data_IF_013838795690
#
_entry.id   IF_013838795690
#
_cell.length_a   1.000
_cell.length_b   1.000
_cell.length_c   1.000
_cell.angle_alpha   90.00
_cell.angle_beta   90.00
_cell.angle_gamma   90.00
#
_symmetry.space_group_name_H-M   'P 1'
#
loop_
_entity.id
_entity.type
_entity.pdbx_description
1 polymer ?
#
# COMPACT_ATOMS: atom_id res chain seq x y z
N UNK A 1 38.84 -31.36 40.18
CA UNK A 1 38.20 -32.45 38.71
C UNK A 1 36.34 -32.16 38.39
N UNK A 2 36.12 -33.20 38.87
CA UNK A 2 34.44 -33.27 38.49
C UNK A 2 33.32 -31.47 39.14
N UNK A 3 33.62 -31.55 40.06
CA UNK A 3 32.86 -30.09 40.86
C UNK A 3 33.75 -29.11 39.46
N UNK A 4 34.86 -28.38 39.52
CA UNK A 4 35.60 -27.41 38.78
C UNK A 4 34.74 -27.85 37.42
N UNK A 5 34.80 -29.12 36.36
CA UNK A 5 33.70 -29.23 34.94
C UNK A 5 32.78 -28.87 35.00
N UNK A 6 31.91 -28.91 36.55
CA UNK A 6 30.73 -28.43 36.34
C UNK A 6 30.44 -26.93 36.53
N UNK A 7 31.35 -25.93 37.16
CA UNK A 7 31.22 -24.87 37.82
C UNK A 7 31.45 -23.93 36.19
N UNK A 8 32.78 -24.64 35.22
CA UNK A 8 33.05 -23.80 34.04
C UNK A 8 31.85 -24.05 33.26
N UNK A 9 31.03 -25.38 33.45
CA UNK A 9 29.91 -25.38 32.82
C UNK A 9 28.75 -24.59 32.80
N UNK A 10 28.60 -24.51 33.98
CA UNK A 10 27.13 -23.67 34.02
C UNK A 10 27.84 -22.05 34.03
N UNK A 11 29.24 -21.43 34.20
CA UNK A 11 29.60 -20.19 33.56
C UNK A 11 29.58 -20.51 31.98
N UNK A 12 29.82 -20.82 31.13
CA UNK A 12 29.83 -20.79 29.83
C UNK A 12 28.49 -20.79 29.55
N UNK A 13 27.37 -21.93 29.68
CA UNK A 13 26.10 -21.80 29.73
C UNK A 13 25.39 -20.18 30.48
N UNK A 14 25.67 -19.79 31.78
CA UNK A 14 25.40 -18.56 31.66
C UNK A 14 25.91 -17.14 30.90
N UNK A 15 27.13 -17.47 30.52
CA UNK A 15 27.69 -16.55 29.41
C UNK A 15 27.15 -16.68 28.11
N UNK A 16 26.67 -18.03 27.50
CA UNK A 16 25.86 -17.68 26.32
C UNK A 16 24.23 -17.58 26.51
N UNK A 17 23.80 -17.38 27.51
CA UNK A 17 22.42 -17.23 27.73
C UNK A 17 22.37 -15.63 27.85
N UNK A 18 23.66 -14.53 28.70
CA UNK A 18 23.37 -13.52 28.50
C UNK A 18 23.84 -12.61 27.08
N UNK A 19 24.81 -13.55 26.46
CA UNK A 19 25.16 -13.05 25.25
C UNK A 19 23.53 -13.20 23.85
N UNK A 20 22.93 -14.00 24.32
CA UNK A 20 21.96 -14.88 23.52
C UNK A 20 20.47 -13.35 24.30
N UNK A 21 20.41 -13.24 25.20
CA UNK A 21 19.62 -12.03 25.27
C UNK A 21 20.37 -10.52 25.16
N UNK A 22 21.62 -10.40 25.09
CA UNK A 22 21.91 -9.30 24.51
C UNK A 22 21.70 -8.98 22.99
N UNK A 23 21.86 -10.03 21.78
CA UNK A 23 21.04 -10.21 20.66
C UNK A 23 19.53 -9.60 20.61
N UNK A 24 18.76 -10.31 21.35
CA UNK A 24 17.40 -10.07 21.34
C UNK A 24 17.37 -8.91 21.68
N UNK A 25 17.73 -8.01 22.40
CA UNK A 25 17.43 -6.66 23.07
C UNK A 25 18.00 -5.75 21.94
N UNK A 26 19.51 -6.14 21.40
CA UNK A 26 20.06 -5.32 20.26
C UNK A 26 18.83 -5.32 18.54
N UNK A 27 18.02 -6.80 18.54
CA UNK A 27 17.19 -6.69 17.70
C UNK A 27 15.82 -5.75 17.74
N UNK A 28 15.57 -6.29 19.03
CA UNK A 28 14.53 -5.79 19.50
C UNK A 28 14.58 -3.93 18.84
N UNK A 29 15.57 -3.86 19.55
CA UNK A 29 15.59 -1.93 19.59
C UNK A 29 15.79 -1.43 17.88
N UNK A 30 16.64 -2.16 16.85
CA UNK A 30 16.91 -2.44 15.96
C UNK A 30 15.16 -2.30 15.04
N UNK A 31 14.55 -3.13 15.67
CA UNK A 31 13.05 -3.29 14.95
C UNK A 31 12.46 -1.74 15.46
N UNK A 32 12.08 -1.92 16.68
CA UNK A 32 11.21 -0.53 17.12
C UNK A 32 11.59 0.62 16.16
N UNK A 33 13.44 0.84 16.26
CA UNK A 33 13.47 1.93 15.15
C UNK A 33 13.39 2.13 13.49
N UNK A 34 13.17 0.98 13.47
CA UNK A 34 12.99 0.84 12.00
C UNK A 34 11.53 0.95 11.67
N UNK A 35 10.60 0.85 12.49
CA UNK A 35 8.81 1.15 12.49
C UNK A 35 8.69 2.50 13.11
N UNK A 36 9.18 2.72 14.13
CA UNK A 36 9.44 4.44 14.41
C UNK A 36 9.60 5.14 12.74
N UNK A 37 10.70 4.79 11.97
CA UNK A 37 10.98 5.37 10.86
C UNK A 37 10.16 5.55 9.42
N UNK A 38 9.39 4.29 9.91
CA UNK A 38 8.32 4.16 8.79
C UNK A 38 7.17 4.71 9.11
N UNK A 39 6.56 4.49 10.48
CA UNK A 39 5.67 5.52 10.96
C UNK A 39 5.68 6.81 10.69
N UNK A 40 6.93 7.62 10.90
CA UNK A 40 7.45 8.65 10.16
C UNK A 40 7.35 9.37 8.94
N UNK A 41 7.69 8.13 8.22
CA UNK A 41 7.95 8.43 6.23
C UNK A 41 6.08 8.51 6.49
N UNK A 42 5.17 7.83 7.06
CA UNK A 42 3.48 7.66 6.52
C UNK A 42 3.24 8.89 6.96
N UNK A 43 3.47 9.69 8.28
CA UNK A 43 2.91 10.71 8.72
C UNK A 43 3.41 11.55 7.83
N UNK A 44 4.44 11.58 7.04
CA UNK A 44 5.11 12.74 6.48
C UNK A 44 4.32 12.80 4.73
N UNK A 45 3.88 12.00 4.27
CA UNK A 45 3.25 11.26 3.27
C UNK A 45 1.46 11.83 3.53
N UNK A 46 0.90 11.79 4.68
CA UNK A 46 -0.11 12.34 5.18
C UNK A 46 -0.12 14.15 5.25
N UNK A 47 0.86 14.71 5.66
CA UNK A 47 0.49 16.24 6.00
C UNK A 47 -0.42 16.68 5.16
N UNK A 48 -0.70 16.53 3.81
CA UNK A 48 -1.55 17.21 2.74
C UNK A 48 -2.78 16.44 2.56
N UNK A 49 -3.81 17.20 2.58
CA UNK A 49 -5.54 17.19 2.02
C UNK A 49 -5.09 16.16 0.55
N UNK A 50 -5.00 15.33 0.67
CA UNK A 50 -4.96 14.50 -0.56
C UNK A 50 -5.82 14.67 -2.31
N UNK A 51 -7.47 15.81 -1.43
CA UNK A 51 -8.50 16.16 -2.38
C UNK A 51 -8.26 17.13 -2.84
N UNK A 52 -8.16 17.58 -3.75
CA UNK A 52 -7.86 18.48 -4.90
C UNK A 52 -8.91 19.95 -5.17
N UNK A 53 -9.04 21.05 -4.65
CA UNK A 53 -10.56 21.48 -5.14
C UNK A 53 -10.77 21.70 -6.82
N UNK A 54 -11.63 21.09 -7.43
CA UNK A 54 -11.89 21.57 -8.97
C UNK A 54 -11.58 23.32 -8.91
N UNK A 55 -12.15 24.19 -8.20
CA UNK A 55 -11.37 25.32 -8.96
C UNK A 55 -10.00 25.86 -9.09
N UNK A 56 -9.19 24.66 -8.42
CA UNK A 56 -7.13 24.66 -8.40
C UNK A 56 -6.98 24.34 -10.30
N UNK A 57 -7.76 23.32 -10.37
CA UNK A 57 -7.63 22.50 -11.43
C UNK A 57 -8.01 22.91 -12.78
N UNK A 58 -7.45 23.82 -13.85
CA UNK A 58 -7.53 24.28 -15.36
C UNK A 58 -7.35 22.98 -16.14
N UNK A 59 -6.75 21.64 -15.80
CA UNK A 59 -6.78 20.69 -16.36
C UNK A 59 -6.69 19.11 -16.26
N UNK A 60 -7.40 18.26 -16.64
CA UNK A 60 -7.50 17.03 -16.51
C UNK A 60 -6.82 16.34 -15.83
N UNK A 61 -6.28 15.89 -14.72
CA UNK A 61 -5.12 15.40 -14.22
C UNK A 61 -4.71 13.79 -15.10
N UNK A 62 -5.55 12.95 -16.14
CA UNK A 62 -5.75 12.02 -17.04
C UNK A 62 -4.96 12.46 -18.04
N UNK A 63 -5.63 13.09 -19.19
CA UNK A 63 -5.19 13.31 -20.51
C UNK A 63 -5.16 14.76 -20.43
N UNK A 64 -4.63 15.86 -19.36
CA UNK A 64 -4.18 17.13 -20.02
C UNK A 64 -5.21 17.92 -20.64
N UNK A 65 -6.46 17.58 -21.25
CA UNK A 65 -7.48 18.54 -21.85
C UNK A 65 -8.00 19.84 -20.51
N UNK A 66 -8.00 20.89 -21.18
CA UNK A 66 -8.35 22.09 -20.43
C UNK A 66 -9.45 21.67 -20.21
N UNK A 67 -10.25 22.12 -18.95
CA UNK A 67 -11.87 22.40 -18.15
C UNK A 67 -12.00 23.91 -18.92
N UNK A 68 -12.74 23.95 -20.43
CA UNK A 68 -13.81 25.18 -20.64
C UNK A 68 -14.78 25.73 -19.73
N UNK A 69 -14.97 26.83 -19.50
CA UNK A 69 -15.84 27.26 -18.64
C UNK A 69 -17.07 27.29 -19.63
N UNK A 70 -17.65 27.08 -21.16
CA UNK A 70 -18.39 26.95 -21.64
C UNK A 70 -19.48 25.63 -21.36
N UNK A 71 -20.74 25.73 -21.45
CA UNK A 71 -21.57 24.96 -21.02
C UNK A 71 -21.95 23.39 -22.03
N UNK A 72 -21.25 23.69 -23.30
CA UNK A 72 -21.17 22.86 -24.10
C UNK A 72 -19.90 21.67 -24.24
N UNK A 73 -18.74 21.83 -23.40
CA UNK A 73 -17.50 21.06 -23.59
C UNK A 73 -17.78 20.20 -23.04
N UNK A 74 -17.56 18.25 -23.87
CA UNK A 74 -17.39 17.65 -23.59
C UNK A 74 -16.23 17.35 -21.62
N UNK A 75 -15.58 18.44 -21.04
CA UNK A 75 -14.77 18.64 -20.48
C UNK A 75 -14.99 19.62 -19.97
N UNK A 76 -16.59 20.21 -19.50
CA UNK A 76 -17.09 21.50 -18.59
C UNK A 76 -16.84 20.64 -17.32
N UNK A 77 -17.90 19.24 -17.17
CA UNK A 77 -17.57 18.65 -15.35
C UNK A 77 -16.11 18.54 -15.06
N UNK A 78 -15.53 19.25 -13.93
CA UNK A 78 -15.11 18.67 -13.01
C UNK A 78 -15.24 17.51 -11.94
N UNK A 79 -14.36 16.45 -11.90
CA UNK A 79 -14.78 15.17 -10.89
C UNK A 79 -13.19 14.74 -10.34
N UNK A 80 -13.87 14.84 -9.23
CA UNK A 80 -12.93 14.26 -8.14
C UNK A 80 -12.56 12.57 -8.26
N UNK A 81 -11.33 12.03 -8.48
CA UNK A 81 -11.44 10.22 -7.76
C UNK A 81 -11.40 10.38 -6.18
N UNK A 82 -12.44 9.34 -6.27
CA UNK A 82 -12.81 9.18 -4.88
C UNK A 82 -11.22 8.32 -3.83
N UNK A 83 -10.32 8.14 -4.83
CA UNK A 83 -9.51 7.22 -4.06
C UNK A 83 -8.19 7.98 -4.14
N UNK A 84 -7.86 8.26 -5.14
CA UNK A 84 -6.53 9.53 -5.11
C UNK A 84 -6.71 10.84 -5.14
N UNK A 85 -8.06 11.51 -5.08
CA UNK A 85 -8.23 12.71 -4.81
C UNK A 85 -8.41 13.79 -5.69
N UNK A 86 -7.16 13.86 -6.67
CA UNK A 86 -7.55 14.41 -8.32
C UNK A 86 -8.64 14.65 -8.88
N UNK A 87 -8.51 16.00 -9.49
CA UNK A 87 -9.96 16.32 -10.55
C UNK A 87 -9.34 15.49 -12.07
N UNK A 88 -10.46 15.13 -12.81
CA UNK A 88 -10.43 14.28 -14.54
C UNK A 88 -11.86 14.93 -14.85
N UNK A 89 -11.92 14.79 -15.87
CA UNK A 89 -13.11 15.20 -16.93
C UNK A 89 -13.82 13.96 -17.07
N UNK A 90 -15.45 14.01 -17.13
CA UNK A 90 -16.18 12.93 -17.34
C UNK A 90 -15.69 11.62 -18.18
N UNK A 91 -14.78 11.90 -19.16
CA UNK A 91 -14.17 10.70 -19.80
C UNK A 91 -13.12 9.96 -19.17
N UNK A 92 -12.52 10.75 -18.25
CA UNK A 92 -11.51 9.82 -17.56
C UNK A 92 -11.91 9.49 -16.05
N UNK A 93 -13.60 9.38 -15.98
CA UNK A 93 -14.35 9.13 -14.52
C UNK A 93 -15.57 8.06 -14.92
N UNK A 94 -15.21 6.96 -15.52
CA UNK A 94 -15.92 6.09 -15.94
C UNK A 94 -16.08 4.87 -14.75
N UNK A 95 -15.08 4.40 -14.46
CA UNK A 95 -14.75 3.33 -13.57
C UNK A 95 -15.32 3.73 -11.87
N UNK A 96 -15.81 2.98 -11.34
CA UNK A 96 -16.50 2.29 -9.66
C UNK A 96 -15.57 1.40 -9.18
N UNK A 97 -15.29 1.36 -8.05
CA UNK A 97 -15.19 0.36 -6.92
C UNK A 97 -15.52 0.49 -5.94
N UNK A 98 -16.12 -1.26 -5.17
CA UNK A 98 -16.86 -0.99 -4.15
C UNK A 98 -16.13 -0.56 -2.98
N UNK A 99 -16.56 0.90 -2.00
CA UNK A 99 -15.97 1.59 -1.14
C UNK A 99 -17.13 1.31 0.47
N UNK A 100 -16.17 1.05 1.45
CA UNK A 100 -16.56 1.00 2.88
C UNK A 100 -16.96 -0.37 3.12
N UNK A 101 -17.61 -0.32 4.48
CA UNK A 101 -17.84 -1.58 4.53
C UNK A 101 -18.91 -1.90 3.85
N UNK A 102 -20.62 -1.00 3.30
CA UNK A 102 -21.88 -1.66 2.82
C UNK A 102 -21.09 -1.93 0.95
N UNK A 103 -20.18 -1.68 0.82
CA UNK A 103 -20.04 -1.38 -1.07
C UNK A 103 -20.22 -0.68 -1.90
N UNK A 104 -20.45 0.93 -1.26
CA UNK A 104 -20.64 1.64 -1.77
C UNK A 104 -20.12 2.04 -3.43
N UNK A 105 -20.58 1.96 -4.30
CA UNK A 105 -19.69 2.51 -5.65
C UNK A 105 -19.27 3.76 -5.47
N UNK A 106 -17.81 3.71 -5.50
CA UNK A 106 -16.83 5.42 -5.35
C UNK A 106 -16.14 5.41 -6.49
N UNK A 107 -16.47 6.45 -7.27
CA UNK A 107 -15.70 6.51 -8.58
C UNK A 107 -14.70 6.84 -8.78
N UNK A 108 -13.86 6.10 -9.36
CA UNK A 108 -12.24 6.29 -9.55
C UNK A 108 -11.50 6.79 -10.99
N UNK A 109 -10.34 7.11 -11.30
CA UNK A 109 -9.64 7.35 -12.46
C UNK A 109 -9.12 6.25 -12.36
N UNK A 110 -8.72 6.14 -14.28
CA UNK A 110 -8.39 4.60 -14.73
C UNK A 110 -7.41 4.23 -14.20
N UNK A 111 -6.53 4.37 -13.77
CA UNK A 111 -4.88 4.98 -12.38
C UNK A 111 -5.51 3.85 -11.51
N UNK A 112 -6.25 4.79 -10.80
CA UNK A 112 -6.69 4.37 -9.44
C UNK A 112 -7.97 2.65 -9.45
N UNK A 113 -8.31 2.61 -10.68
CA UNK A 113 -9.14 1.29 -11.07
C UNK A 113 -8.27 0.17 -10.99
N UNK A 114 -7.05 0.03 -11.90
CA UNK A 114 -6.23 -0.49 -12.20
C UNK A 114 -5.28 -0.80 -10.48
N UNK A 115 -4.86 0.03 -9.71
CA UNK A 115 -4.54 -0.80 -8.45
C UNK A 115 -5.71 -0.88 -7.67
N UNK A 116 -6.82 -0.74 -7.38
CA UNK A 116 -7.72 -1.06 -6.68
C UNK A 116 -8.43 -2.53 -7.10
N UNK A 117 -8.11 -2.74 -8.11
CA UNK A 117 -8.72 -3.64 -8.76
C UNK A 117 -7.55 -5.23 -8.81
N UNK A 118 -7.26 -5.51 -8.40
CA UNK A 118 -6.29 -7.04 -8.38
C UNK A 118 -6.39 -7.43 -9.86
N UNK A 119 -7.68 -7.45 -10.37
CA UNK A 119 -8.41 -8.91 -11.47
C UNK A 119 -8.05 -7.99 -12.56
N UNK A 120 -7.47 -7.21 -12.72
CA UNK A 120 -7.42 -5.94 -13.74
C UNK A 120 -5.53 -6.26 -14.60
N UNK A 121 -5.58 -5.73 -15.62
CA UNK A 121 -4.23 -5.93 -15.99
C UNK A 121 -3.59 -4.16 -15.18
N UNK A 122 -2.30 -4.12 -15.16
CA UNK A 122 -1.62 -2.57 -14.51
C UNK A 122 -2.11 -1.84 -16.14
N UNK A 123 -2.31 -0.42 -15.30
CA UNK A 123 -2.87 0.87 -16.50
C UNK A 123 -1.94 1.17 -17.58
N UNK A 124 -0.71 0.67 -17.07
CA UNK A 124 0.80 0.75 -18.48
C UNK A 124 0.63 -0.10 -19.18
N UNK A 125 0.09 -1.35 -18.93
CA UNK A 125 -0.15 -2.44 -20.16
C UNK A 125 -0.84 -2.46 -21.41
N UNK A 126 -1.70 -1.62 -21.27
CA UNK A 126 -2.61 -0.96 -22.30
C UNK A 126 -1.74 0.24 -22.59
N UNK A 127 -1.03 -0.34 -24.30
CA UNK A 127 -0.41 1.17 -25.24
C UNK A 127 -1.71 1.86 -25.95
N UNK A 128 -1.48 3.25 -25.97
CA UNK A 128 -2.48 3.31 -26.92
C UNK A 128 -2.87 2.90 -28.49
N UNK A 129 -4.21 2.86 -28.14
CA UNK A 129 -5.36 2.40 -29.01
C UNK A 129 -5.13 1.50 -29.88
N UNK A 130 -6.51 0.67 -30.67
CA UNK A 130 -7.03 0.57 -31.49
C UNK A 130 -8.46 -0.44 -31.11
N UNK A 131 -9.01 -0.29 -32.04
CA UNK A 131 -10.65 -1.64 -31.64
C UNK A 131 -10.55 -2.54 -32.27
N UNK A 132 -10.52 -3.49 -31.08
CA UNK A 132 -10.81 -4.76 -31.47
C UNK A 132 -11.00 -5.76 -30.60
N UNK A 133 -12.77 -6.42 -30.26
CA UNK A 133 -12.91 -7.25 -29.16
C UNK A 133 -12.08 -8.74 -28.77
N UNK A 134 -11.39 -8.89 -29.64
CA UNK A 134 -10.58 -10.35 -29.48
C UNK A 134 -9.23 -10.71 -29.17
N UNK A 135 -8.64 -9.76 -28.32
CA UNK A 135 -7.35 -9.99 -27.71
C UNK A 135 -7.38 -10.07 -25.74
N UNK A 136 -8.47 -10.42 -25.62
CA UNK A 136 -8.40 -11.29 -24.16
C UNK A 136 -8.34 -12.38 -24.06
N UNK A 137 -7.17 -12.76 -24.23
CA UNK A 137 -6.11 -14.42 -23.54
C UNK A 137 -5.07 -14.29 -23.74
N UNK A 138 -3.86 -13.48 -23.43
CA UNK A 138 -2.96 -13.85 -23.05
C UNK A 138 -1.98 -12.87 -22.40
N UNK A 139 -1.98 -12.78 -21.08
CA UNK A 139 -0.52 -12.70 -20.47
C UNK A 139 -0.13 -12.34 -19.52
N UNK A 140 0.78 -13.49 -18.81
CA UNK A 140 1.20 -12.82 -17.31
C UNK A 140 0.90 -13.23 -15.88
N UNK A 141 0.77 -14.84 -16.13
CA UNK A 141 1.07 -15.40 -15.26
C UNK A 141 2.66 -14.89 -14.70
N UNK A 142 2.72 -15.08 -13.52
CA UNK A 142 4.57 -14.48 -13.09
C UNK A 142 4.73 -13.30 -12.64
N UNK A 143 4.19 -12.73 -11.22
CA UNK A 143 5.32 -12.56 -9.77
C UNK A 143 4.21 -11.21 -9.32
N UNK A 144 4.10 -11.88 -7.87
CA UNK A 144 4.39 -11.99 -6.30
C UNK A 144 4.30 -12.30 -5.82
N UNK A 145 4.77 -13.92 -5.54
CA UNK A 145 4.62 -14.49 -3.91
C UNK A 145 5.58 -13.74 -3.16
N UNK A 146 4.78 -12.91 -2.51
CA UNK A 146 4.78 -12.64 -0.97
C UNK A 146 5.36 -13.93 -0.76
N UNK A 147 5.58 -14.39 -0.05
CA UNK A 147 6.05 -15.40 1.38
C UNK A 147 5.95 -14.72 2.18
N UNK A 148 5.08 -14.47 2.95
CA UNK A 148 4.85 -14.03 4.76
C UNK A 148 5.77 -15.15 5.27
N UNK A 149 6.45 -14.70 6.19
CA UNK A 149 7.08 -15.22 7.16
C UNK A 149 6.13 -15.53 8.80
N UNK A 150 5.21 -16.55 7.91
CA UNK A 150 4.20 -17.23 9.16
C UNK A 150 5.54 -17.38 10.66
N UNK A 151 5.18 -16.35 11.39
CA UNK A 151 5.66 -16.48 12.55
C UNK A 151 4.75 -17.06 13.87
N UNK A 152 3.97 -18.02 14.29
CA UNK A 152 3.17 -18.58 15.32
C UNK A 152 2.77 -17.42 16.45
N UNK A 153 1.93 -16.67 16.86
CA UNK A 153 1.69 -16.70 18.11
C UNK A 153 1.17 -17.74 18.94
N UNK A 154 2.37 -18.00 19.71
CA UNK A 154 2.17 -18.65 21.12
C UNK A 154 1.66 -18.17 21.90
N UNK A 155 -0.30 -18.07 22.53
CA UNK A 155 -0.19 -17.54 23.59
C UNK A 155 0.21 -17.66 24.70
N UNK A 156 0.72 -16.77 25.35
CA UNK A 156 1.70 -16.76 26.65
C UNK A 156 0.67 -16.00 27.75
N UNK A 157 -0.70 -16.32 28.04
CA UNK A 157 -1.20 -16.36 29.49
C UNK A 157 -0.35 -16.40 30.56
N UNK A 158 0.28 -14.77 31.17
CA UNK A 158 0.84 -14.96 32.28
C UNK A 158 -0.29 -13.77 33.51
N UNK A 159 -0.66 -14.44 34.14
CA UNK A 159 -1.71 -14.03 35.25
C UNK A 159 -1.31 -13.01 36.33
N UNK A 160 -1.22 -12.35 36.95
CA UNK A 160 -0.82 -11.60 37.83
C UNK A 160 -0.80 -12.57 39.27
N UNK A 161 0.12 -12.22 40.09
CA UNK A 161 0.31 -12.66 41.44
C UNK A 161 0.57 -11.12 42.31
#
# INVERSE_FOLDING_TARGET
LKKELLIYKINRTTTNDLDNIESIQADFVRLSQNLQVQLERLRQQDQEVRWINPDDVTACFACNSSFSTGLGSANAKKINCRHCGKVHCSSCMKNSVPAGPFGHPAVVCDVCHTLLNKNIAPYFSTSLNNNNPKDQLLSSSKRYSLSSPTQSLTNLTTKPS
#
